data_IF_565885872217
#
_entry.id   IF_565885872217
#
_cell.length_a   1.000
_cell.length_b   1.000
_cell.length_c   1.000
_cell.angle_alpha   90.00
_cell.angle_beta   90.00
_cell.angle_gamma   90.00
#
_symmetry.space_group_name_H-M   'P 1'
#
loop_
_entity.id
_entity.type
_entity.pdbx_description
1 polymer ?
#
# COMPACT_ATOMS: atom_id res chain seq x y z
N UNK A 1 -30.12 50.45 49.20
CA UNK A 1 -29.94 51.36 48.45
C UNK A 1 -28.41 52.01 48.47
N UNK A 2 -27.91 52.06 47.76
CA UNK A 2 -26.25 52.76 47.69
C UNK A 2 -25.36 51.58 48.09
N UNK A 3 -25.05 50.92 46.47
CA UNK A 3 -24.07 51.22 45.50
C UNK A 3 -22.72 52.21 46.57
N UNK A 4 -21.32 51.64 46.02
CA UNK A 4 -20.19 51.05 45.24
C UNK A 4 -18.75 50.94 45.70
N UNK A 5 -18.10 49.93 45.18
CA UNK A 5 -18.08 49.25 43.96
C UNK A 5 -16.92 48.19 43.74
N UNK A 6 -16.88 47.19 43.06
CA UNK A 6 -16.44 46.47 42.23
C UNK A 6 -14.87 46.78 42.19
N UNK A 7 -14.20 45.24 42.57
CA UNK A 7 -13.02 44.94 42.44
C UNK A 7 -13.07 44.79 40.84
N UNK A 8 -12.47 45.25 40.05
CA UNK A 8 -11.93 44.78 38.67
C UNK A 8 -11.26 43.25 38.93
N UNK A 9 -11.28 42.10 38.47
CA UNK A 9 -10.37 41.03 37.86
C UNK A 9 -9.43 41.61 36.90
N UNK A 10 -8.33 42.22 37.20
CA UNK A 10 -7.18 41.93 36.60
C UNK A 10 -6.92 41.20 35.25
N UNK A 11 -7.14 41.05 33.92
CA UNK A 11 -7.14 40.67 33.08
C UNK A 11 -5.14 40.50 33.17
N UNK A 12 -4.90 38.90 33.60
CA UNK A 12 -3.79 38.44 33.63
C UNK A 12 -3.16 38.30 31.76
N UNK A 13 -2.61 39.92 31.53
CA UNK A 13 -2.04 39.59 30.13
C UNK A 13 -0.70 38.27 30.48
N UNK A 14 -1.24 37.77 29.34
CA UNK A 14 0.37 36.52 29.26
C UNK A 14 1.52 37.47 29.01
N UNK A 15 2.27 37.06 30.13
CA UNK A 15 3.77 38.05 29.94
C UNK A 15 4.62 37.66 28.48
N UNK A 16 5.72 38.22 28.05
CA UNK A 16 6.03 38.61 26.97
C UNK A 16 6.79 36.60 26.86
N UNK A 17 6.34 36.00 25.97
CA UNK A 17 6.82 34.67 25.72
C UNK A 17 8.50 34.90 25.65
N UNK A 18 8.86 34.16 26.34
CA UNK A 18 10.84 34.18 26.44
C UNK A 18 11.03 33.44 24.98
N UNK A 19 11.22 34.41 24.06
CA UNK A 19 11.46 34.11 22.51
C UNK A 19 13.09 34.36 22.36
N UNK A 20 13.54 33.20 23.22
CA UNK A 20 14.85 33.19 23.27
C UNK A 20 15.77 31.93 22.73
N UNK A 21 14.92 30.90 22.67
CA UNK A 21 15.85 29.29 22.74
C UNK A 21 14.65 28.18 21.91
N UNK A 22 13.82 28.82 21.19
CA UNK A 22 12.57 27.89 20.68
C UNK A 22 12.74 27.97 18.91
N UNK A 23 13.01 26.97 18.64
CA UNK A 23 12.48 26.59 16.89
C UNK A 23 11.33 26.77 16.58
N UNK A 24 11.42 27.93 15.68
CA UNK A 24 10.19 28.17 15.12
C UNK A 24 8.44 28.01 16.14
N UNK A 25 7.51 27.43 16.25
CA UNK A 25 6.10 27.41 17.09
C UNK A 25 6.25 26.55 17.69
N UNK A 26 7.44 25.58 17.85
CA UNK A 26 7.41 24.38 18.72
C UNK A 26 8.29 24.54 20.12
N UNK A 27 8.54 23.68 21.21
CA UNK A 27 8.97 23.73 22.47
C UNK A 27 10.67 23.21 22.15
N UNK A 28 10.84 23.30 21.24
CA UNK A 28 12.31 22.50 21.28
C UNK A 28 13.60 23.50 21.06
N UNK A 29 14.65 23.29 21.59
CA UNK A 29 15.83 24.56 22.09
C UNK A 29 16.99 24.64 20.65
N UNK A 30 16.68 25.38 20.41
CA UNK A 30 17.70 25.76 18.96
C UNK A 30 19.06 25.37 19.34
N UNK A 31 19.76 25.85 20.99
CA UNK A 31 21.22 25.64 21.74
C UNK A 31 21.32 23.85 21.45
N UNK A 32 19.97 23.05 21.67
CA UNK A 32 20.17 21.67 21.63
C UNK A 32 20.72 21.22 20.34
N UNK A 33 20.15 21.44 19.17
CA UNK A 33 20.10 21.04 17.74
C UNK A 33 21.70 21.75 17.42
N UNK A 34 21.97 22.89 17.57
CA UNK A 34 23.27 23.26 17.33
C UNK A 34 24.57 22.66 17.87
N UNK A 35 24.52 21.97 18.88
CA UNK A 35 25.43 21.36 20.07
C UNK A 35 25.51 20.54 18.96
N UNK A 36 24.37 19.52 18.63
CA UNK A 36 24.76 18.48 17.71
C UNK A 36 25.83 18.65 16.42
N UNK A 37 25.21 19.85 15.87
CA UNK A 37 25.31 19.99 14.43
C UNK A 37 27.04 20.73 14.86
N UNK A 38 27.29 21.36 15.27
CA UNK A 38 28.82 21.76 15.83
C UNK A 38 29.84 20.13 16.08
N UNK A 39 28.93 18.83 16.94
CA UNK A 39 29.68 17.81 16.77
C UNK A 39 29.73 17.00 15.94
N UNK A 40 28.58 17.35 15.20
CA UNK A 40 29.28 16.68 13.37
C UNK A 40 29.82 17.48 12.29
N UNK A 41 30.10 18.87 12.47
CA UNK A 41 31.49 19.16 12.01
C UNK A 41 32.77 19.43 12.48
N UNK A 42 32.64 18.85 13.09
CA UNK A 42 34.04 17.96 13.55
C UNK A 42 34.47 16.68 13.36
N UNK A 43 34.74 16.48 12.39
CA UNK A 43 35.19 15.29 12.25
C UNK A 43 36.58 14.64 12.66
N UNK A 44 37.34 15.19 13.46
CA UNK A 44 38.48 14.81 14.24
C UNK A 44 38.37 14.32 15.56
N UNK A 45 36.89 14.78 16.06
CA UNK A 45 36.61 14.11 17.28
C UNK A 45 35.39 13.45 16.95
N UNK A 46 34.66 13.72 16.52
CA UNK A 46 33.45 12.96 15.41
C UNK A 46 33.17 11.17 15.73
N UNK A 47 35.00 10.66 16.03
CA UNK A 47 34.73 9.07 16.41
C UNK A 47 34.90 9.28 17.56
N UNK A 48 35.22 9.89 18.44
CA UNK A 48 34.99 9.99 20.13
C UNK A 48 33.58 10.12 20.57
N UNK A 49 33.10 11.11 19.55
CA UNK A 49 31.88 11.60 19.83
C UNK A 49 30.82 10.22 19.49
N UNK A 50 31.22 9.76 18.62
CA UNK A 50 30.30 8.57 18.23
C UNK A 50 30.60 7.05 19.37
N UNK A 51 31.14 7.38 19.85
CA UNK A 51 31.57 6.07 21.06
C UNK A 51 30.92 6.55 22.21
N UNK A 52 30.49 8.11 22.27
CA UNK A 52 29.83 8.24 23.60
C UNK A 52 28.25 7.81 23.55
N UNK A 53 27.55 7.02 24.14
CA UNK A 53 26.16 6.75 24.35
C UNK A 53 25.77 8.23 24.56
N UNK A 54 26.22 9.39 25.45
CA UNK A 54 24.68 10.55 25.74
C UNK A 54 25.15 11.10 23.60
N UNK A 55 25.97 11.05 22.80
CA UNK A 55 25.76 11.23 21.87
C UNK A 55 24.41 10.78 20.76
N UNK A 56 24.49 9.46 20.84
CA UNK A 56 23.44 8.94 20.35
C UNK A 56 22.44 9.12 21.48
N UNK A 57 21.78 9.23 22.17
CA UNK A 57 20.74 9.91 22.78
C UNK A 57 20.33 11.07 22.02
N UNK A 58 21.41 11.97 22.13
CA UNK A 58 21.09 13.62 21.50
C UNK A 58 20.60 13.54 19.91
N UNK A 59 21.07 12.43 19.44
CA UNK A 59 20.92 12.23 17.89
C UNK A 59 19.87 11.30 17.99
N UNK A 60 19.35 10.66 18.34
CA UNK A 60 17.86 10.11 18.76
C UNK A 60 16.95 11.10 19.06
N UNK A 61 17.10 12.43 20.10
CA UNK A 61 16.35 13.10 20.37
C UNK A 61 15.91 13.78 18.87
N UNK A 62 17.17 14.40 18.45
CA UNK A 62 16.97 15.24 17.11
C UNK A 62 16.23 14.50 16.00
N UNK A 63 16.24 13.01 15.40
CA UNK A 63 15.30 12.35 14.92
C UNK A 63 14.05 12.09 15.30
N UNK A 64 13.71 12.57 16.82
CA UNK A 64 11.92 12.94 17.27
C UNK A 64 11.61 13.79 16.58
N UNK A 65 12.45 14.78 16.90
CA UNK A 65 12.13 16.23 16.46
C UNK A 65 12.16 17.03 15.24
N UNK A 66 12.37 15.56 14.11
CA UNK A 66 12.64 16.33 13.06
C UNK A 66 11.27 15.82 12.27
N UNK A 67 9.97 15.58 12.75
CA UNK A 67 8.53 15.21 12.57
C UNK A 67 8.56 16.58 12.40
N UNK A 68 8.87 17.77 12.71
CA UNK A 68 7.66 18.79 13.20
C UNK A 68 8.91 20.00 11.85
N UNK A 69 7.69 20.78 10.94
CA UNK A 69 8.05 21.28 9.72
C UNK A 69 9.60 22.35 10.64
N UNK A 70 9.47 22.62 11.73
CA UNK A 70 10.10 24.06 12.02
C UNK A 70 11.39 23.28 12.16
N UNK A 71 11.52 22.64 12.50
CA UNK A 71 12.65 21.98 13.01
C UNK A 71 13.62 21.18 11.49
N UNK A 72 12.90 20.72 10.76
CA UNK A 72 13.53 20.31 9.56
C UNK A 72 13.99 21.74 8.65
N UNK A 73 12.87 22.71 9.02
CA UNK A 73 13.54 24.43 8.01
C UNK A 73 14.62 25.02 9.23
N UNK A 74 14.86 24.48 10.08
CA UNK A 74 16.01 25.27 10.96
C UNK A 74 17.08 24.26 10.75
N UNK A 75 17.13 23.16 10.56
CA UNK A 75 18.14 22.22 9.99
C UNK A 75 18.99 22.72 8.75
N UNK A 76 17.83 22.61 7.60
CA UNK A 76 18.35 23.23 6.22
C UNK A 76 19.15 24.35 6.55
N UNK A 77 18.37 25.52 7.45
CA UNK A 77 19.45 26.85 7.29
C UNK A 77 20.87 26.57 7.63
N UNK A 78 20.85 25.32 8.70
CA UNK A 78 22.26 25.04 9.25
C UNK A 78 23.11 24.32 8.25
N UNK A 79 22.71 24.10 7.36
CA UNK A 79 22.93 22.80 5.85
C UNK A 79 23.30 21.23 6.41
N UNK A 80 22.48 20.84 7.43
CA UNK A 80 22.50 19.45 8.06
C UNK A 80 22.82 18.34 7.14
N UNK A 81 22.32 18.55 5.89
CA UNK A 81 22.29 17.83 4.82
C UNK A 81 23.83 17.50 4.63
N UNK A 82 24.74 18.69 4.24
CA UNK A 82 26.11 18.74 3.82
C UNK A 82 26.89 18.18 5.39
N UNK A 83 26.21 18.42 6.48
CA UNK A 83 27.28 17.89 7.74
C UNK A 83 27.39 16.08 7.70
N UNK A 84 26.02 15.72 7.37
CA UNK A 84 25.59 14.20 7.21
C UNK A 84 26.48 13.27 5.59
N UNK A 85 26.14 14.29 4.77
CA UNK A 85 26.75 13.75 3.63
C UNK A 85 28.76 13.74 4.29
N UNK A 86 29.31 14.85 5.02
CA UNK A 86 30.57 14.25 5.46
C UNK A 86 30.82 13.35 6.22
N UNK A 87 30.08 13.19 7.87
CA UNK A 87 29.59 12.93 8.01
C UNK A 87 29.82 11.20 7.67
N UNK A 88 28.47 10.76 7.56
CA UNK A 88 27.97 9.42 7.16
C UNK A 88 28.83 8.13 6.32
N UNK A 89 30.07 8.75 5.45
CA UNK A 89 31.16 7.74 4.86
C UNK A 89 32.10 7.74 6.11
N UNK A 90 32.09 7.97 7.18
CA UNK A 90 32.99 7.40 8.20
C UNK A 90 32.83 6.64 9.38
N UNK A 91 31.02 6.80 9.34
CA UNK A 91 30.19 5.89 10.39
C UNK A 91 30.25 4.41 10.01
N UNK A 92 30.69 3.60 11.00
CA UNK A 92 30.79 2.19 10.20
C UNK A 92 29.61 1.30 11.32
N UNK A 93 29.13 1.97 12.53
CA UNK A 93 28.22 1.79 13.39
C UNK A 93 26.75 1.69 12.85
N UNK A 94 26.11 0.42 12.51
CA UNK A 94 24.60 0.47 11.92
C UNK A 94 23.59 1.65 12.86
N UNK A 95 23.35 1.46 13.67
CA UNK A 95 22.25 2.39 14.62
C UNK A 95 22.69 4.16 14.10
N UNK A 96 24.04 4.65 14.00
CA UNK A 96 23.87 5.79 13.93
C UNK A 96 23.97 5.82 12.11
N UNK A 97 23.85 4.82 11.11
CA UNK A 97 23.22 4.93 10.06
C UNK A 97 21.96 4.56 9.96
N UNK A 98 20.90 4.04 10.43
CA UNK A 98 19.79 3.95 10.49
C UNK A 98 19.43 5.37 11.61
N UNK A 99 20.08 5.99 12.32
CA UNK A 99 19.34 7.18 13.00
C UNK A 99 19.16 8.42 11.69
N UNK A 100 20.73 8.58 11.08
CA UNK A 100 20.76 9.44 10.14
C UNK A 100 19.86 9.38 9.17
N UNK A 101 19.59 8.03 8.54
CA UNK A 101 18.69 8.08 7.71
C UNK A 101 17.25 8.01 7.79
N UNK A 102 16.90 7.94 9.05
CA UNK A 102 15.80 8.03 9.44
C UNK A 102 15.63 9.82 9.63
N UNK A 103 16.15 10.35 10.39
CA UNK A 103 16.19 12.21 10.12
C UNK A 103 16.08 12.27 8.86
N UNK A 104 17.10 12.16 8.11
CA UNK A 104 16.79 12.75 6.05
C UNK A 104 15.68 12.12 5.38
N UNK A 105 15.19 10.80 6.21
CA UNK A 105 13.45 10.71 5.71
C UNK A 105 12.56 11.16 6.39
N UNK A 106 12.25 11.66 7.65
CA UNK A 106 11.97 12.45 8.38
C UNK A 106 11.54 14.02 7.84
N UNK A 107 13.16 14.65 7.39
CA UNK A 107 13.17 15.64 6.32
C UNK A 107 12.31 15.60 5.40
N UNK A 108 12.52 14.91 4.72
CA UNK A 108 12.00 14.28 3.02
C UNK A 108 10.26 14.49 2.89
N UNK A 109 9.82 14.70 4.23
CA UNK A 109 8.22 15.04 4.01
C UNK A 109 8.38 16.68 3.86
N UNK A 110 9.44 17.11 3.95
CA UNK A 110 9.09 18.81 3.74
C UNK A 110 9.88 18.88 1.74
N UNK A 111 9.43 19.36 1.13
CA UNK A 111 9.90 19.69 -0.35
C UNK A 111 11.50 20.42 -0.50
N UNK A 112 11.50 21.27 0.39
CA UNK A 112 12.96 21.93 1.05
C UNK A 112 13.81 21.11 1.18
N UNK A 113 13.25 20.02 2.10
CA UNK A 113 14.75 19.14 2.18
C UNK A 113 14.41 18.31 0.54
N UNK A 114 13.98 18.00 0.03
CA UNK A 114 14.19 17.17 -1.04
C UNK A 114 14.39 17.76 -2.30
N UNK A 115 14.61 19.17 -2.01
CA UNK A 115 14.85 19.70 -3.53
C UNK A 115 16.33 19.86 -3.16
N UNK A 116 16.93 20.31 -1.57
CA UNK A 116 18.14 20.10 -0.71
C UNK A 116 18.91 18.68 -1.51
N UNK A 117 18.50 18.02 -1.25
CA UNK A 117 18.80 16.51 -1.25
C UNK A 117 19.07 16.30 -3.01
N UNK A 118 18.32 16.23 -3.78
CA UNK A 118 18.22 15.72 -5.40
C UNK A 118 19.63 16.72 -5.69
N UNK A 119 20.06 17.52 -5.71
CA UNK A 119 21.27 18.33 -5.70
C UNK A 119 22.26 18.28 -5.72
N UNK A 120 22.19 17.01 -4.33
CA UNK A 120 23.49 16.27 -3.78
C UNK A 120 23.65 14.39 -4.48
N UNK A 121 24.30 14.41 -5.64
CA UNK A 121 23.94 13.37 -6.20
C UNK A 121 25.00 12.27 -5.48
N UNK A 122 26.14 12.57 -5.17
CA UNK A 122 26.94 11.74 -4.93
C UNK A 122 26.20 11.15 -3.04
N UNK A 123 25.92 12.25 -2.27
CA UNK A 123 24.88 12.11 -1.57
C UNK A 123 24.22 11.12 -1.36
N UNK A 124 22.97 11.35 -2.72
CA UNK A 124 22.21 10.67 -2.71
C UNK A 124 22.43 8.95 -3.26
N UNK A 125 23.61 9.14 -4.15
CA UNK A 125 23.77 7.68 -4.30
C UNK A 125 24.43 6.92 -2.92
N UNK A 126 25.14 7.40 -2.09
CA UNK A 126 25.25 6.75 -0.73
C UNK A 126 24.45 6.65 -0.36
N UNK A 127 23.54 7.12 0.28
CA UNK A 127 22.14 6.98 0.53
C UNK A 127 21.23 5.47 0.03
N UNK A 128 21.24 5.76 -1.09
CA UNK A 128 20.47 4.70 -1.94
C UNK A 128 20.92 3.38 -1.68
N UNK A 129 22.58 3.27 -1.82
CA UNK A 129 22.94 2.26 -1.72
C UNK A 129 23.26 1.32 -0.87
N UNK A 130 22.62 1.85 0.73
CA UNK A 130 22.23 1.03 1.79
C UNK A 130 20.68 0.00 1.39
N UNK A 131 20.42 -0.14 0.58
CA UNK A 131 19.48 -1.13 -0.33
C UNK A 131 19.57 -1.99 -0.17
N UNK A 132 21.93 -2.44 -0.21
CA UNK A 132 22.16 -3.81 -0.25
C UNK A 132 23.00 -4.10 0.96
N UNK A 133 22.34 -3.65 2.16
CA UNK A 133 22.61 -3.56 3.10
C UNK A 133 21.84 -5.12 3.87
N UNK A 134 22.01 -5.95 5.11
CA UNK A 134 21.89 -7.00 5.25
C UNK A 134 21.06 -6.15 6.82
N UNK A 135 21.35 -5.10 7.10
CA UNK A 135 20.37 -4.70 8.49
C UNK A 135 18.99 -3.82 8.05
N UNK A 136 18.26 -4.43 8.78
CA UNK A 136 16.79 -4.47 8.55
C UNK A 136 16.49 -2.83 9.19
N UNK A 137 16.85 -2.44 9.57
CA UNK A 137 16.79 -0.88 10.16
C UNK A 137 17.24 -0.10 9.58
N UNK A 138 17.95 -0.57 9.04
CA UNK A 138 18.44 0.94 7.71
C UNK A 138 17.55 0.69 6.68
N UNK A 139 17.64 -0.71 6.53
CA UNK A 139 16.59 -0.56 4.93
C UNK A 139 14.97 -0.10 5.37
N UNK A 140 14.75 -0.01 6.62
CA UNK A 140 13.07 0.24 7.16
C UNK A 140 13.04 1.91 6.49
N UNK A 141 14.45 2.73 7.45
CA UNK A 141 14.51 3.98 7.51
C UNK A 141 14.72 4.67 5.58
N UNK A 142 15.20 3.74 5.31
CA UNK A 142 15.97 3.76 3.03
C UNK A 142 14.30 4.20 2.73
N UNK A 143 14.06 3.13 3.26
CA UNK A 143 12.48 2.67 1.94
C UNK A 143 11.48 3.75 2.39
N UNK A 144 11.45 4.22 3.41
CA UNK A 144 10.75 4.94 4.21
C UNK A 144 10.66 6.58 3.63
N UNK A 145 12.45 7.09 3.71
CA UNK A 145 12.54 8.12 2.99
C UNK A 145 12.51 8.02 1.34
N UNK A 146 12.40 7.15 0.79
CA UNK A 146 12.64 7.39 -0.86
C UNK A 146 10.69 7.62 -0.61
N UNK A 147 10.10 7.16 -0.02
CA UNK A 147 8.38 6.78 -0.01
C UNK A 147 8.14 8.46 0.48
N UNK A 148 8.91 8.90 1.16
CA UNK A 148 8.22 10.58 1.75
C UNK A 148 8.87 11.69 0.69
N UNK A 149 9.99 10.99 0.03
CA UNK A 149 10.89 12.38 -0.98
C UNK A 149 9.80 12.24 -2.46
N UNK A 150 9.08 11.27 -2.40
CA UNK A 150 8.31 10.77 -3.87
C UNK A 150 7.58 11.98 -4.22
N UNK A 151 6.39 12.07 -3.16
CA UNK A 151 5.32 12.63 -3.52
C UNK A 151 5.68 14.19 -3.97
N UNK A 152 6.58 14.79 -3.23
CA UNK A 152 7.03 16.09 -3.33
C UNK A 152 8.03 16.33 -4.96
N UNK A 153 7.99 15.58 -5.75
CA UNK A 153 8.74 15.92 -6.82
C UNK A 153 8.09 16.09 -8.07
N UNK A 154 8.89 16.47 -9.07
CA UNK A 154 8.56 17.06 -10.24
C UNK A 154 8.72 15.70 -11.17
N UNK A 155 8.04 16.11 -12.53
CA UNK A 155 8.55 15.20 -13.24
C UNK A 155 10.10 14.83 -13.36
N UNK A 156 10.99 16.08 -13.92
CA UNK A 156 12.48 16.23 -13.87
C UNK A 156 13.09 15.38 -12.98
N UNK A 157 12.48 15.52 -11.57
CA UNK A 157 13.10 14.92 -10.36
C UNK A 157 13.14 13.66 -10.56
N UNK A 158 11.90 13.29 -10.61
CA UNK A 158 11.37 11.78 -10.82
C UNK A 158 12.23 11.33 -11.99
N UNK A 159 13.08 11.66 -13.06
CA UNK A 159 13.97 11.40 -14.12
C UNK A 159 15.13 10.66 -13.45
N UNK A 160 15.83 12.30 -12.52
CA UNK A 160 16.76 11.65 -11.68
C UNK A 160 16.70 10.85 -10.80
N UNK A 161 15.96 10.29 -9.89
CA UNK A 161 15.56 9.37 -9.18
C UNK A 161 15.50 8.15 -9.75
N UNK A 162 14.85 7.74 -10.98
CA UNK A 162 14.83 6.29 -11.89
C UNK A 162 16.32 6.24 -12.35
N UNK A 163 17.03 7.74 -12.68
CA UNK A 163 18.40 7.09 -13.28
C UNK A 163 19.43 6.33 -11.82
N UNK A 164 18.95 7.19 -10.91
CA UNK A 164 19.85 6.88 -9.36
C UNK A 164 19.04 5.22 -9.03
N UNK A 165 18.24 4.65 -9.18
CA UNK A 165 17.53 3.50 -8.62
C UNK A 165 18.13 2.94 -9.51
N UNK A 166 18.21 2.45 -10.94
CA UNK A 166 19.05 2.27 -11.71
C UNK A 166 20.39 1.71 -11.52
N UNK A 167 21.24 2.98 -11.40
CA UNK A 167 22.94 3.05 -10.96
C UNK A 167 22.64 2.11 -10.08
N UNK A 168 21.99 2.27 -8.90
CA UNK A 168 22.27 1.41 -7.69
C UNK A 168 22.06 -0.11 -7.57
N UNK A 169 20.78 -0.52 -8.75
CA UNK A 169 20.08 -1.65 -8.64
C UNK A 169 19.13 -2.29 -7.22
N UNK A 170 18.61 -1.00 -7.34
CA UNK A 170 17.46 -0.60 -6.82
C UNK A 170 16.33 -1.91 -6.24
N UNK A 171 15.83 -1.59 -7.47
CA UNK A 171 14.51 -2.70 -8.44
C UNK A 171 14.89 -3.94 -7.57
N UNK A 172 16.04 -4.45 -7.87
CA UNK A 172 16.38 -5.80 -7.79
C UNK A 172 16.76 -6.63 -6.21
N UNK A 173 17.58 -5.47 -5.80
CA UNK A 173 17.79 -5.38 -4.30
C UNK A 173 16.16 -5.25 -3.25
N UNK A 174 15.25 -4.20 -3.61
CA UNK A 174 13.86 -4.54 -2.75
C UNK A 174 13.40 -6.02 -3.50
N UNK A 175 13.15 -6.35 -4.49
CA UNK A 175 12.39 -7.42 -4.71
C UNK A 175 13.19 -8.56 -4.29
N UNK A 176 14.55 -8.90 -3.86
CA UNK A 176 15.37 -9.18 -2.98
C UNK A 176 14.90 -9.73 -1.52
N UNK A 177 14.66 -8.10 -1.30
CA UNK A 177 13.94 -7.99 0.09
C UNK A 177 12.68 -9.07 0.39
N UNK A 178 11.44 -8.25 -0.76
CA UNK A 178 9.99 -8.70 -0.65
C UNK A 178 10.34 -10.09 -0.45
N UNK A 179 10.87 -10.84 -1.12
CA UNK A 179 11.31 -12.18 -1.38
C UNK A 179 12.26 -13.10 -0.05
N UNK A 180 13.19 -12.94 0.52
CA UNK A 180 13.33 -13.33 1.42
C UNK A 180 13.62 -12.57 2.96
N UNK A 181 12.87 -11.70 3.38
CA UNK A 181 12.46 -11.10 4.32
C UNK A 181 11.73 -12.01 4.79
N UNK A 182 12.33 -12.13 6.56
CA UNK A 182 10.53 -12.79 7.58
C UNK A 182 10.49 -11.52 8.43
N UNK A 183 11.20 -10.34 8.22
CA UNK A 183 10.97 -8.56 9.40
C UNK A 183 9.81 -8.68 8.85
N UNK A 184 8.68 -8.64 9.94
CA UNK A 184 7.37 -7.57 9.26
C UNK A 184 7.32 -6.53 8.38
N UNK A 185 7.93 -5.88 9.85
CA UNK A 185 8.36 -4.71 9.72
C UNK A 185 8.79 -4.05 8.07
N UNK A 186 9.65 -4.53 8.05
CA UNK A 186 11.23 -4.60 6.47
C UNK A 186 9.56 -4.84 5.46
N UNK A 187 9.03 -5.60 5.27
CA UNK A 187 8.44 -6.28 4.32
C UNK A 187 7.38 -5.43 4.03
N UNK A 188 6.46 -4.82 5.13
CA UNK A 188 5.27 -3.66 5.12
C UNK A 188 6.00 -2.14 4.58
N UNK A 189 6.52 -2.21 5.31
CA UNK A 189 7.58 -0.94 3.80
C UNK A 189 8.13 -1.04 2.77
N UNK A 190 8.62 -2.64 2.66
CA UNK A 190 8.94 -2.78 1.39
C UNK A 190 7.56 -2.74 0.13
N UNK A 191 6.78 -2.90 0.38
CA UNK A 191 5.24 -3.13 0.06
C UNK A 191 4.66 -1.54 -0.14
N UNK A 192 5.08 -0.90 0.94
CA UNK A 192 4.42 0.53 1.00
C UNK A 192 5.41 0.96 -0.01
N UNK A 193 6.32 1.26 0.12
CA UNK A 193 7.68 1.50 -0.91
C UNK A 193 7.47 1.40 -2.37
N UNK A 194 7.05 0.18 -2.76
CA UNK A 194 6.61 -0.60 -4.32
C UNK A 194 5.71 0.33 -4.87
N UNK A 195 4.78 0.57 -3.69
CA UNK A 195 3.43 1.03 -4.17
C UNK A 195 3.47 2.54 -4.67
N UNK A 196 4.03 3.61 -3.40
CA UNK A 196 4.92 4.48 -3.31
C UNK A 196 5.29 4.72 -5.13
N UNK A 197 6.08 4.15 -5.28
CA UNK A 197 6.71 3.88 -6.29
C UNK A 197 6.02 3.87 -7.73
N UNK A 198 5.28 3.29 -7.54
CA UNK A 198 4.12 2.57 -8.46
C UNK A 198 3.18 4.06 -8.97
N UNK A 199 3.06 4.46 -7.68
CA UNK A 199 1.98 5.98 -8.03
C UNK A 199 2.81 6.99 -8.42
N UNK A 200 3.95 7.06 -7.97
CA UNK A 200 4.26 8.19 -8.54
C UNK A 200 5.43 8.21 -9.60
N UNK A 201 5.95 7.84 -9.84
CA UNK A 201 7.18 7.12 -10.84
C UNK A 201 6.50 6.68 -12.05
N UNK A 202 5.31 6.35 -12.33
CA UNK A 202 4.76 6.26 -13.58
C UNK A 202 4.30 6.84 -14.14
N UNK A 203 4.89 7.89 -14.97
CA UNK A 203 4.75 9.21 -15.82
C UNK A 203 4.84 8.80 -16.73
N UNK A 204 3.83 9.50 -17.69
CA UNK A 204 3.74 9.44 -19.24
C UNK A 204 5.11 9.62 -20.19
N UNK A 205 5.82 10.42 -19.91
CA UNK A 205 7.38 11.35 -20.09
C UNK A 205 8.60 9.95 -19.76
N UNK A 206 8.47 9.24 -19.21
CA UNK A 206 9.27 8.51 -18.51
C UNK A 206 9.45 6.95 -18.14
N UNK A 207 7.83 6.47 -18.60
CA UNK A 207 7.16 5.57 -18.81
C UNK A 207 8.02 4.06 -19.01
N UNK A 208 8.46 4.42 -20.02
CA UNK A 208 9.65 3.21 -20.30
C UNK A 208 10.92 2.99 -19.24
N UNK A 209 11.20 3.78 -18.32
CA UNK A 209 12.20 3.64 -17.80
C UNK A 209 12.20 3.17 -16.34
N UNK A 210 10.62 3.77 -15.85
CA UNK A 210 10.11 3.26 -15.14
C UNK A 210 9.64 1.83 -15.61
N UNK A 211 8.86 0.86 -16.31
CA UNK A 211 8.99 -0.43 -16.59
C UNK A 211 10.38 -1.26 -16.64
N UNK A 212 11.32 -0.73 -17.20
CA UNK A 212 12.55 -1.64 -17.57
C UNK A 212 12.94 -2.01 -16.24
N UNK A 213 12.40 -1.50 -15.17
CA UNK A 213 12.70 -1.27 -13.23
C UNK A 213 11.44 -2.17 -12.77
N UNK A 214 10.36 -1.79 -12.82
CA UNK A 214 9.47 -2.10 -11.77
C UNK A 214 7.95 -2.49 -12.28
N UNK A 215 8.11 -2.91 -13.83
CA UNK A 215 6.81 -3.94 -14.30
C UNK A 215 7.78 -4.91 -14.89
N UNK A 216 8.21 -5.87 -14.25
CA UNK A 216 8.17 -7.40 -14.72
C UNK A 216 7.55 -8.49 -13.79
N UNK A 217 8.48 -9.76 -14.07
CA UNK A 217 7.66 -10.59 -13.20
C UNK A 217 8.19 -11.12 -11.66
N UNK A 218 9.59 -10.53 -12.06
CA UNK A 218 10.00 -10.86 -10.56
C UNK A 218 9.67 -9.86 -9.35
N UNK A 219 9.19 -8.38 -10.03
CA UNK A 219 8.24 -7.26 -8.94
C UNK A 219 7.27 -7.96 -8.86
N UNK A 220 5.93 -8.56 -9.57
CA UNK A 220 4.64 -9.11 -8.95
C UNK A 220 5.33 -10.61 -8.68
N UNK A 221 6.27 -11.32 -8.53
CA UNK A 221 6.39 -12.67 -7.62
C UNK A 221 7.06 -12.06 -6.39
N UNK A 222 8.05 -11.50 -6.59
CA UNK A 222 8.37 -10.54 -5.30
C UNK A 222 7.64 -9.97 -4.19
N UNK A 223 6.34 -9.22 -4.73
CA UNK A 223 5.21 -8.69 -4.40
C UNK A 223 4.54 -9.75 -3.56
N UNK A 224 4.13 -10.77 -4.17
CA UNK A 224 2.97 -11.69 -3.75
C UNK A 224 3.94 -12.66 -2.94
N UNK A 225 5.19 -13.01 -2.82
CA UNK A 225 5.74 -13.32 -1.83
C UNK A 225 5.60 -12.67 -0.48
N UNK A 226 5.95 -11.36 -0.87
CA UNK A 226 5.55 -10.56 0.81
C UNK A 226 4.41 -10.69 1.26
N UNK A 227 3.57 -10.45 0.24
CA UNK A 227 1.96 -10.63 0.32
C UNK A 227 1.62 -11.82 0.81
N UNK A 228 1.88 -12.66 0.65
CA UNK A 228 1.73 -14.28 1.23
C UNK A 228 2.26 -14.59 2.49
N UNK A 229 3.59 -13.91 2.67
CA UNK A 229 3.84 -14.14 3.89
C UNK A 229 3.59 -13.35 5.37
N UNK A 230 2.86 -12.25 4.75
CA UNK A 230 1.80 -11.19 5.65
C UNK A 230 0.88 -11.57 6.39
N UNK A 231 -0.01 -11.94 4.87
CA UNK A 231 -1.42 -12.33 4.86
C UNK A 231 -1.99 -13.65 4.77
N UNK A 232 -1.27 -14.53 5.20
CA UNK A 232 -0.96 -15.93 5.60
C UNK A 232 -0.01 -16.63 6.42
N UNK A 233 1.15 -16.24 6.55
CA UNK A 233 1.74 -16.93 7.40
C UNK A 233 1.85 -16.50 9.04
N UNK A 234 2.02 -14.93 8.48
CA UNK A 234 2.25 -13.94 9.66
C UNK A 234 1.10 -13.01 9.85
N UNK A 235 -0.11 -13.63 9.10
CA UNK A 235 -1.88 -12.52 9.75
C UNK A 235 -2.27 -12.11 11.18
N UNK A 236 -1.50 -13.04 12.48
CA UNK A 236 -2.07 -12.68 13.56
C UNK A 236 -0.85 -11.76 13.65
N UNK A 237 -0.19 -11.42 13.82
CA UNK A 237 1.45 -10.27 14.11
C UNK A 237 0.77 -8.91 13.70
N UNK A 238 -0.45 -8.80 12.20
CA UNK A 238 -0.70 -7.74 12.40
C UNK A 238 -1.96 -7.17 12.24
N UNK A 239 -2.60 -5.94 12.87
CA UNK A 239 -3.69 -5.46 13.11
C UNK A 239 -4.30 -5.84 11.92
N UNK A 240 -6.38 -5.34 12.44
CA UNK A 240 -6.66 -5.23 11.17
C UNK A 240 -6.63 -4.29 9.93
N UNK A 241 -6.37 -2.88 10.64
CA UNK A 241 -5.84 -1.98 9.30
C UNK A 241 -4.79 -2.21 8.34
N UNK A 242 -3.60 -2.99 9.38
CA UNK A 242 -2.13 -2.84 8.40
C UNK A 242 -2.79 -4.11 7.59
N UNK A 243 -3.43 -5.02 7.74
CA UNK A 243 -3.67 -6.27 6.46
C UNK A 243 -4.70 -6.09 5.82
N UNK A 244 -5.57 -4.71 6.31
CA UNK A 244 -6.49 -4.70 5.03
C UNK A 244 -5.66 -3.53 3.70
N UNK A 245 -4.98 -2.59 4.49
CA UNK A 245 -3.96 -1.96 3.87
C UNK A 245 -2.87 -2.59 2.98
N UNK A 246 -2.35 -3.77 2.87
CA UNK A 246 -1.56 -4.72 2.27
C UNK A 246 -1.92 -5.04 1.80
N UNK A 247 -3.76 -5.65 1.42
CA UNK A 247 -4.71 -6.31 0.75
C UNK A 247 -5.03 -5.41 -0.20
N UNK A 248 -5.18 -3.86 0.14
CA UNK A 248 -5.65 -3.05 -0.96
C UNK A 248 -4.39 -2.49 -1.77
N UNK A 249 -2.92 -2.30 -1.12
CA UNK A 249 -2.10 -1.87 -2.20
C UNK A 249 -0.97 -3.03 -2.73
N UNK A 250 -1.49 -4.33 -2.24
CA UNK A 250 -0.99 -5.34 -3.01
C UNK A 250 -2.02 -5.44 -4.53
N UNK A 251 -3.09 -5.38 -4.37
CA UNK A 251 -4.23 -5.73 -5.69
C UNK A 251 -3.85 -4.40 -6.73
N UNK A 252 -3.65 -2.84 -5.60
CA UNK A 252 -3.78 -1.67 -6.85
C UNK A 252 -2.26 -1.87 -7.20
N UNK A 253 -0.95 -2.63 -6.98
CA UNK A 253 0.43 -2.63 -7.57
C UNK A 253 -0.06 -3.78 -8.20
N UNK A 254 -0.64 -4.60 -8.48
CA UNK A 254 -1.38 -5.87 -9.46
C UNK A 254 -1.71 -5.38 -10.62
N UNK A 255 -2.77 -4.57 -10.35
CA UNK A 255 -3.38 -3.60 -11.38
C UNK A 255 -2.88 -2.99 -12.41
N UNK A 256 -1.85 -2.00 -11.75
CA UNK A 256 -0.64 -0.97 -12.02
C UNK A 256 0.49 -1.94 -13.08
N UNK A 257 1.19 -3.03 -12.65
CA UNK A 257 1.01 -3.70 -13.53
C UNK A 257 1.06 -4.14 -14.46
N UNK A 258 -0.19 -5.00 -14.45
CA UNK A 258 -0.71 -5.70 -15.31
C UNK A 258 -1.62 -4.74 -16.37
N UNK A 259 -1.91 -3.56 -15.99
CA UNK A 259 -2.96 -2.47 -16.91
C UNK A 259 -2.27 -2.13 -18.46
N UNK A 260 -0.75 -2.42 -18.35
CA UNK A 260 0.44 -2.05 -19.40
C UNK A 260 -0.17 -2.73 -20.77
N UNK A 261 0.51 -1.81 -22.00
CA UNK A 261 0.35 -2.88 -23.22
C UNK A 261 1.18 -4.60 -23.08
N UNK A 262 0.39 -5.53 -23.56
CA UNK A 262 1.04 -6.98 -23.73
C UNK A 262 0.70 -7.62 -22.31
N UNK A 263 0.61 -6.99 -21.61
CA UNK A 263 0.16 -7.91 -20.26
C UNK A 263 0.79 -9.52 -20.04
N UNK A 264 -0.50 -10.02 -21.22
CA UNK A 264 -0.35 -11.42 -21.70
C UNK A 264 1.51 -11.90 -21.82
N UNK A 265 1.91 -11.30 -22.57
CA UNK A 265 3.21 -11.52 -22.95
C UNK A 265 4.62 -11.55 -21.78
N UNK A 266 4.20 -10.54 -20.93
CA UNK A 266 5.08 -10.62 -19.68
C UNK A 266 4.55 -11.09 -18.53
N UNK A 267 3.46 -11.68 -18.05
CA UNK A 267 2.66 -12.26 -17.15
C UNK A 267 1.94 -13.31 -17.73
N UNK A 268 2.27 -14.31 -18.60
CA UNK A 268 1.96 -15.46 -18.83
C UNK A 268 1.81 -15.97 -17.93
N UNK A 269 2.65 -16.78 -16.91
CA UNK A 269 2.84 -17.44 -15.81
C UNK A 269 2.89 -17.21 -14.58
N UNK A 270 2.12 -16.18 -14.41
CA UNK A 270 1.99 -15.01 -13.00
C UNK A 270 0.23 -15.52 -13.14
N UNK A 271 -0.14 -16.19 -13.02
CA UNK A 271 -1.55 -16.40 -12.83
C UNK A 271 -1.70 -17.41 -11.92
N UNK A 272 -0.80 -17.85 -11.33
CA UNK A 272 -1.20 -18.23 -9.78
C UNK A 272 -0.64 -16.99 -8.47
N UNK A 273 -0.07 -16.25 -8.89
CA UNK A 273 0.52 -15.03 -8.36
C UNK A 273 -0.78 -14.26 -8.13
N UNK A 274 -1.50 -14.10 -9.13
CA UNK A 274 -2.27 -13.58 -9.08
C UNK A 274 -3.48 -13.50 -8.86
N UNK A 275 -3.58 -14.97 -9.12
CA UNK A 275 -5.18 -15.84 -8.10
C UNK A 275 -5.18 -15.77 -6.60
N UNK A 276 -3.36 -16.10 -6.02
CA UNK A 276 -3.45 -16.26 -4.88
C UNK A 276 -3.78 -14.69 -3.56
N UNK A 277 -3.19 -13.68 -4.54
CA UNK A 277 -3.97 -12.43 -4.18
C UNK A 277 -5.08 -12.03 -4.01
N UNK A 278 -5.84 -13.13 -5.39
CA UNK A 278 -7.55 -12.43 -5.44
C UNK A 278 -8.24 -13.31 -4.32
N UNK A 279 -7.62 -14.70 -4.14
CA UNK A 279 -8.35 -15.30 -3.56
C UNK A 279 -8.53 -14.90 -1.86
N UNK A 280 -7.10 -14.60 -1.15
CA UNK A 280 -6.80 -14.16 0.20
C UNK A 280 -7.54 -12.86 0.48
N UNK A 281 -7.63 -11.99 -0.51
CA UNK A 281 -8.58 -11.13 -0.26
C UNK A 281 -10.18 -11.25 -0.47
N UNK A 282 -10.54 -11.77 -1.48
CA UNK A 282 -12.14 -12.38 -1.31
C UNK A 282 -12.01 -13.33 0.22
N UNK A 283 -11.52 -14.05 0.57
CA UNK A 283 -11.41 -15.11 1.38
C UNK A 283 -11.56 -13.95 2.83
N UNK A 284 -11.01 -13.18 2.92
CA UNK A 284 -10.91 -12.11 4.06
C UNK A 284 -12.45 -11.41 4.18
N UNK A 285 -12.62 -10.82 3.14
CA UNK A 285 -13.79 -10.08 2.81
C UNK A 285 -15.36 -10.97 2.88
N UNK A 286 -14.92 -12.06 2.18
CA UNK A 286 -16.54 -13.18 2.46
C UNK A 286 -16.37 -13.65 4.14
N UNK A 287 -15.38 -14.14 4.86
CA UNK A 287 -15.67 -13.74 6.68
C UNK A 287 -16.10 -12.58 7.26
N UNK A 288 -15.90 -11.36 6.68
CA UNK A 288 -16.47 -9.99 7.03
C UNK A 288 -18.15 -9.81 6.83
N UNK A 289 -18.37 -10.15 5.50
CA UNK A 289 -19.47 -10.29 5.22
C UNK A 289 -20.98 -11.30 5.45
N UNK A 290 -20.06 -12.10 5.69
CA UNK A 290 -20.75 -13.83 5.29
C UNK A 290 -20.76 -14.20 6.77
N UNK A 291 -20.07 -13.91 7.51
CA UNK A 291 -19.80 -14.59 8.82
C UNK A 291 -20.01 -13.59 10.00
N UNK A 292 -18.92 -12.49 9.82
CA UNK A 292 -19.43 -11.15 10.88
C UNK A 292 -20.08 -10.43 10.86
N UNK A 293 -21.28 -10.46 9.18
CA UNK A 293 -21.95 -9.13 8.91
C UNK A 293 -21.75 -7.83 8.88
N UNK A 294 -20.24 -7.52 9.12
CA UNK A 294 -19.87 -6.75 8.65
C UNK A 294 -19.54 -5.59 7.07
N UNK A 295 -20.08 -4.99 6.76
CA UNK A 295 -20.52 -4.44 5.01
C UNK A 295 -18.95 -2.76 5.76
N UNK A 296 -18.07 -3.16 4.44
CA UNK A 296 -17.53 -2.76 4.51
C UNK A 296 -17.34 -1.91 2.51
N UNK A 297 -17.26 -0.18 2.66
CA UNK A 297 -17.62 0.47 1.16
C UNK A 297 -16.10 -0.44 0.47
N UNK A 298 -14.92 -0.23 1.07
CA UNK A 298 -13.88 -0.19 0.41
C UNK A 298 -14.10 -1.72 -0.45
N UNK A 299 -14.73 -2.64 -0.39
CA UNK A 299 -14.97 -3.81 -1.05
C UNK A 299 -15.52 -3.62 -2.07
N UNK A 300 -16.47 -2.38 -2.37
CA UNK A 300 -16.73 -2.50 -3.90
C UNK A 300 -15.76 -2.00 -4.87
N UNK A 301 -14.81 -1.08 -4.37
CA UNK A 301 -13.30 -0.70 -5.15
C UNK A 301 -12.31 -1.96 -5.03
N UNK A 302 -12.64 -2.66 -4.30
CA UNK A 302 -11.69 -4.02 -4.59
C UNK A 302 -12.11 -4.81 -5.53
N UNK A 303 -13.52 -5.12 -5.62
CA UNK A 303 -14.17 -5.99 -6.47
C UNK A 303 -13.83 -5.58 -7.76
N UNK A 304 -13.82 -4.00 -8.21
CA UNK A 304 -13.77 -3.13 -9.35
C UNK A 304 -12.47 -3.69 -9.54
N UNK A 305 -11.62 -3.59 -8.72
CA UNK A 305 -10.12 -3.92 -9.28
C UNK A 305 -9.80 -5.11 -9.61
N UNK A 306 -10.17 -6.21 -8.84
CA UNK A 306 -10.51 -7.58 -9.30
C UNK A 306 -10.95 -7.51 -10.66
N UNK A 307 -11.96 -7.11 -10.95
CA UNK A 307 -12.48 -7.53 -12.30
C UNK A 307 -11.93 -6.82 -13.45
N UNK A 308 -11.29 -5.35 -13.26
CA UNK A 308 -10.08 -5.14 -13.99
C UNK A 308 -8.99 -6.44 -14.44
N UNK A 309 -8.49 -6.51 -13.54
CA UNK A 309 -7.69 -7.72 -13.46
C UNK A 309 -7.77 -9.30 -14.23
N UNK A 310 -8.68 -9.55 -13.84
CA UNK A 310 -9.41 -10.47 -14.42
C UNK A 310 -9.96 -10.42 -15.83
N UNK A 311 -10.30 -9.46 -16.47
CA UNK A 311 -10.39 -8.90 -17.77
C UNK A 311 -8.80 -9.16 -18.35
N UNK A 312 -8.19 -8.59 -18.31
CA UNK A 312 -6.24 -8.55 -18.60
C UNK A 312 -6.13 -9.68 -18.34
N UNK A 313 -5.95 -10.12 -17.10
CA UNK A 313 -5.09 -11.79 -17.04
C UNK A 313 -6.21 -12.76 -17.25
N UNK A 314 -6.34 -13.61 -18.04
CA UNK A 314 -6.98 -14.89 -17.51
C UNK A 314 -6.85 -15.99 -16.63
N UNK A 315 -7.00 -15.39 -15.52
CA UNK A 315 -6.51 -16.72 -14.20
C UNK A 315 -7.73 -17.82 -14.45
N UNK A 316 -9.05 -17.26 -15.31
CA UNK A 316 -10.03 -18.31 -14.77
C UNK A 316 -9.63 -19.82 -15.80
N UNK A 317 -8.94 -19.50 -16.95
CA UNK A 317 -8.61 -20.52 -17.35
C UNK A 317 -7.85 -21.89 -16.54
N UNK A 318 -7.39 -21.28 -15.57
CA UNK A 318 -6.15 -22.11 -14.73
C UNK A 318 -6.61 -22.39 -13.62
N UNK A 319 -7.09 -21.50 -12.61
CA UNK A 319 -7.34 -21.15 -11.43
C UNK A 319 -8.55 -22.14 -11.18
N UNK A 320 -8.67 -22.85 -9.91
CA UNK A 320 -9.91 -23.81 -9.71
C UNK A 320 -11.18 -22.54 -9.53
N UNK A 321 -12.45 -23.39 -9.04
CA UNK A 321 -13.45 -22.51 -8.61
C UNK A 321 -13.64 -22.39 -7.10
N UNK A 322 -12.17 -22.57 -6.22
CA UNK A 322 -12.57 -22.52 -4.93
C UNK A 322 -11.61 -21.38 -4.71
N UNK A 323 -10.90 -21.14 -5.89
CA UNK A 323 -9.75 -19.56 -5.11
C UNK A 323 -10.60 -18.26 -5.36
N UNK A 324 -12.19 -18.33 -6.26
CA UNK A 324 -12.63 -17.20 -6.28
C UNK A 324 -14.07 -17.24 -6.46
N UNK A 325 -14.39 -18.10 -7.57
CA UNK A 325 -16.14 -18.10 -7.97
C UNK A 325 -16.68 -18.14 -6.61
N UNK A 326 -16.29 -19.56 -6.30
CA UNK A 326 -16.83 -19.81 -5.11
C UNK A 326 -17.05 -18.89 -3.46
N UNK A 327 -15.80 -18.33 -3.48
CA UNK A 327 -16.16 -17.16 -2.46
C UNK A 327 -16.83 -15.92 -2.74
N UNK A 328 -16.73 -15.81 -4.20
CA UNK A 328 -17.74 -14.48 -4.94
C UNK A 328 -19.38 -14.96 -4.67
N UNK A 329 -19.71 -16.31 -4.82
CA UNK A 329 -20.69 -16.88 -5.08
C UNK A 329 -21.65 -17.11 -3.57
N UNK A 330 -20.34 -17.30 -2.45
CA UNK A 330 -20.86 -17.22 -1.38
C UNK A 330 -21.42 -15.79 -0.62
N UNK A 331 -20.62 -14.71 -1.12
CA UNK A 331 -20.90 -13.77 -0.69
C UNK A 331 -22.58 -13.13 -1.57
N UNK A 332 -22.33 -12.86 -2.62
CA UNK A 332 -23.63 -12.68 -3.70
C UNK A 332 -24.81 -13.80 -2.92
N UNK A 333 -24.42 -14.84 -2.60
CA UNK A 333 -26.17 -15.32 -1.91
C UNK A 333 -26.06 -15.17 -0.56
N UNK A 334 -25.13 -14.66 0.11
CA UNK A 334 -25.38 -14.09 1.28
C UNK A 334 -26.20 -12.29 1.33
N UNK A 335 -25.65 -11.64 0.37
CA UNK A 335 -26.53 -10.41 -0.32
C UNK A 335 -27.71 -10.66 -0.68
N UNK A 336 -28.00 -11.38 -1.33
CA UNK A 336 -29.55 -12.19 -2.17
C UNK A 336 -30.48 -12.62 -0.69
N UNK A 337 -30.07 -13.08 -0.03
CA UNK A 337 -30.67 -13.73 1.42
C UNK A 337 -30.90 -12.20 2.04
N UNK A 338 -29.77 -11.38 2.64
CA UNK A 338 -30.30 -10.48 3.19
C UNK A 338 -31.45 -9.69 2.24
N UNK A 339 -31.15 -8.90 1.37
CA UNK A 339 -31.97 -8.22 0.85
C UNK A 339 -33.65 -9.18 0.63
N UNK A 340 -34.04 -10.45 0.62
CA UNK A 340 -35.14 -10.93 0.44
C UNK A 340 -35.85 -11.16 2.27
N UNK A 341 -34.93 -10.75 2.94
CA UNK A 341 -35.28 -10.84 4.44
C UNK A 341 -35.54 -9.20 4.54
N UNK A 342 -35.12 -8.20 4.25
CA UNK A 342 -35.61 -6.68 4.64
C UNK A 342 -36.78 -6.64 3.42
N UNK A 343 -37.33 -7.33 2.58
CA UNK A 343 -38.69 -7.03 1.98
C UNK A 343 -39.60 -7.52 2.79
N UNK A 344 -39.52 -7.97 3.90
CA UNK A 344 -40.44 -9.01 4.53
C UNK A 344 -40.33 -8.48 5.70
N UNK A 345 -39.69 -7.25 6.53
CA UNK A 345 -39.68 -6.34 7.02
C UNK A 345 -39.23 -6.80 9.03
N UNK A 346 -38.42 -7.88 8.66
CA UNK A 346 -37.65 -8.58 9.57
C UNK A 346 -36.10 -8.04 9.91
N UNK A 347 -35.64 -7.23 9.65
CA UNK A 347 -33.79 -6.57 9.36
C UNK A 347 -33.97 -5.99 10.63
N UNK A 348 -32.52 -7.07 11.19
CA UNK A 348 -31.60 -6.42 12.79
C UNK A 348 -31.02 -4.90 12.42
N UNK A 349 -31.01 -4.35 11.24
CA UNK A 349 -30.40 -2.74 11.03
C UNK A 349 -31.51 -1.99 11.04
N UNK A 350 -30.86 -1.19 11.88
CA UNK A 350 -31.66 0.54 12.21
C UNK A 350 -31.98 0.82 10.49
N UNK A 351 -32.89 2.08 11.01
CA UNK A 351 -33.50 2.85 9.68
C UNK A 351 -32.22 3.48 8.71
N UNK A 352 -30.90 4.09 9.41
CA UNK A 352 -30.24 4.92 8.66
C UNK A 352 -29.54 3.48 8.01
N UNK A 353 -29.07 2.97 8.39
CA UNK A 353 -28.21 1.35 7.84
C UNK A 353 -28.89 0.28 6.74
N UNK A 354 -30.36 1.04 6.73
CA UNK A 354 -30.96 0.26 5.12
C UNK A 354 -30.51 1.47 4.04
N UNK A 355 -30.79 2.38 3.99
CA UNK A 355 -29.92 2.75 3.02
C UNK A 355 -28.74 2.53 2.48
N UNK A 356 -27.91 2.95 3.18
CA UNK A 356 -26.29 2.82 2.60
C UNK A 356 -26.49 1.42 2.45
N UNK A 357 -26.51 0.20 3.13
CA UNK A 357 -26.69 -1.34 3.18
C UNK A 357 -27.40 -1.42 1.60
N UNK A 358 -28.63 -1.09 1.25
CA UNK A 358 -29.42 -0.84 0.04
C UNK A 358 -28.36 -0.63 -1.45
N UNK A 359 -27.70 0.73 -1.01
CA UNK A 359 -26.80 1.33 -2.00
C UNK A 359 -25.35 0.42 -2.29
N UNK A 360 -24.79 -0.33 -1.01
CA UNK A 360 -24.05 -1.34 -0.88
C UNK A 360 -24.21 -2.22 -1.96
N UNK A 361 -25.57 -3.17 -1.34
CA UNK A 361 -26.15 -4.03 -2.08
C UNK A 361 -26.30 -3.96 -3.99
N UNK A 362 -26.96 -3.01 -3.90
CA UNK A 362 -26.68 -2.38 -5.68
C UNK A 362 -25.25 -2.36 -6.38
N UNK A 363 -24.36 -2.16 -5.59
CA UNK A 363 -23.01 -1.78 -6.47
C UNK A 363 -22.18 -3.29 -6.08
N UNK A 364 -22.28 -4.09 -5.04
CA UNK A 364 -21.88 -5.20 -4.84
C UNK A 364 -22.30 -6.44 -5.74
N UNK A 365 -23.47 -6.75 -5.84
CA UNK A 365 -24.62 -7.53 -6.85
C UNK A 365 -23.52 -7.54 -8.23
N UNK A 366 -23.65 -6.40 -8.69
CA UNK A 366 -23.19 -6.67 -10.51
C UNK A 366 -21.66 -6.99 -10.62
N UNK A 367 -21.03 -6.23 -9.52
CA UNK A 367 -19.55 -6.45 -9.35
C UNK A 367 -19.19 -8.12 -9.41
N UNK A 368 -19.88 -8.62 -8.56
CA UNK A 368 -19.81 -10.01 -8.13
C UNK A 368 -19.84 -10.98 -9.17
N UNK A 369 -21.28 -10.71 -9.99
CA UNK A 369 -21.50 -11.11 -10.79
C UNK A 369 -20.80 -11.06 -12.08
N UNK A 370 -20.03 -9.71 -12.53
CA UNK A 370 -18.95 -9.89 -13.23
C UNK A 370 -17.88 -10.91 -13.15
N UNK A 371 -17.15 -10.90 -11.92
CA UNK A 371 -16.30 -11.49 -11.42
C UNK A 371 -16.38 -13.38 -11.99
N UNK A 372 -17.77 -13.89 -11.75
CA UNK A 372 -18.24 -15.14 -11.60
C UNK A 372 -18.69 -15.30 -13.40
N UNK A 373 -19.10 -14.14 -14.15
CA UNK A 373 -19.46 -14.47 -15.10
C UNK A 373 -18.33 -14.62 -16.05
N UNK A 374 -17.23 -13.95 -16.11
CA UNK A 374 -15.86 -13.66 -16.66
C UNK A 374 -15.27 -15.10 -16.15
N UNK A 375 -15.26 -15.52 -14.87
CA UNK A 375 -14.82 -17.25 -14.84
C UNK A 375 -15.57 -18.14 -15.43
N UNK A 376 -16.80 -18.11 -15.57
CA UNK A 376 -17.76 -19.38 -16.45
C UNK A 376 -17.34 -18.98 -17.54
N UNK A 377 -17.40 -17.70 -18.45
CA UNK A 377 -16.79 -17.69 -20.06
C UNK A 377 -15.86 -18.02 -20.35
N UNK A 378 -14.46 -18.63 -19.55
CA UNK A 378 -13.16 -18.61 -19.64
C UNK A 378 -12.63 -20.10 -18.93
N UNK A 379 -13.16 -20.44 -18.14
CA UNK A 379 -13.02 -21.83 -17.34
C UNK A 379 -13.27 -22.82 -18.12
N UNK A 380 -12.41 -23.83 -17.85
CA UNK A 380 -12.80 -25.18 -18.23
C UNK A 380 -14.28 -25.91 -18.58
N UNK A 381 -14.22 -27.10 -19.30
CA UNK A 381 -15.31 -27.15 -19.58
C UNK A 381 -15.71 -28.38 -17.96
N UNK A 382 -15.07 -28.88 -17.47
CA UNK A 382 -15.11 -29.50 -16.01
C UNK A 382 -15.74 -28.63 -15.35
N UNK A 383 -14.71 -27.47 -14.68
CA UNK A 383 -15.15 -26.22 -14.00
C UNK A 383 -16.61 -25.72 -14.30
N UNK A 384 -16.63 -25.45 -15.32
CA UNK A 384 -17.85 -25.25 -15.55
C UNK A 384 -19.32 -26.15 -15.04
N UNK A 385 -18.97 -27.46 -15.34
CA UNK A 385 -20.10 -27.93 -14.95
C UNK A 385 -20.41 -27.84 -12.97
N UNK A 386 -18.53 -27.71 -12.70
CA UNK A 386 -18.86 -27.69 -11.08
C UNK A 386 -19.51 -26.75 -10.34
N UNK A 387 -19.51 -25.18 -11.25
CA UNK A 387 -20.11 -24.38 -10.62
C UNK A 387 -21.68 -24.22 -11.14
N UNK A 388 -21.86 -24.50 -12.00
CA UNK A 388 -23.07 -24.31 -12.39
C UNK A 388 -24.23 -25.53 -11.29
N UNK A 389 -23.65 -26.96 -11.25
CA UNK A 389 -24.26 -27.61 -10.41
C UNK A 389 -24.21 -27.33 -8.92
N UNK A 390 -23.30 -26.13 -8.58
CA UNK A 390 -23.21 -25.31 -7.57
C UNK A 390 -24.67 -24.11 -7.18
N UNK A 391 -24.34 -23.38 -8.43
CA UNK A 391 -24.89 -22.42 -8.39
C UNK A 391 -26.74 -22.84 -8.59
N UNK A 392 -27.13 -23.97 -9.42
CA UNK A 392 -28.22 -24.05 -9.83
C UNK A 392 -29.38 -23.54 -10.69
N UNK A 393 -30.63 -23.23 -10.00
CA UNK A 393 -31.08 -22.38 -10.86
C UNK A 393 -30.88 -20.26 -10.63
N UNK A 394 -29.89 -19.84 -9.75
CA UNK A 394 -29.56 -18.92 -9.76
C UNK A 394 -29.02 -18.21 -10.77
N UNK A 395 -28.53 -18.92 -11.52
CA UNK A 395 -27.65 -18.74 -12.98
C UNK A 395 -28.59 -17.39 -13.33
N UNK A 396 -29.65 -17.80 -13.96
CA UNK A 396 -30.46 -16.64 -14.64
C UNK A 396 -30.60 -14.82 -13.86
N UNK A 397 -30.64 -15.15 -12.33
CA UNK A 397 -30.90 -13.88 -11.09
C UNK A 397 -28.92 -13.57 -11.14
N UNK A 398 -27.94 -14.24 -11.49
CA UNK A 398 -26.74 -14.02 -11.98
C UNK A 398 -26.31 -13.23 -13.20
N UNK A 399 -26.64 -13.56 -14.47
CA UNK A 399 -26.91 -12.88 -15.84
C UNK A 399 -27.62 -11.89 -15.29
N UNK A 400 -29.16 -11.59 -15.06
CA UNK A 400 -29.95 -10.28 -14.85
C UNK A 400 -29.05 -9.48 -13.92
N UNK A 401 -27.58 -9.98 -13.38
CA UNK A 401 -27.05 -8.39 -12.72
C UNK A 401 -25.95 -8.09 -13.43
N UNK A 402 -25.67 -8.52 -14.77
CA UNK A 402 -24.75 -8.17 -15.58
C UNK A 402 -25.01 -6.91 -16.43
N UNK A 403 -24.65 -6.17 -16.59
CA UNK A 403 -24.79 -4.83 -17.74
C UNK A 403 -23.62 -4.54 -19.29
N UNK A 404 -23.11 -6.19 -19.08
CA UNK A 404 -22.30 -6.29 -20.12
C UNK A 404 -22.77 -7.05 -21.27
N UNK A 405 -23.57 -7.37 -21.86
CA UNK A 405 -24.10 -7.88 -22.68
C UNK A 405 -23.17 -8.97 -23.71
N UNK A 406 -21.64 -9.11 -24.18
CA UNK A 406 -21.04 -9.74 -24.77
C UNK A 406 -20.67 -10.89 -23.79
N UNK A 407 -20.28 -10.79 -22.65
CA UNK A 407 -20.22 -11.38 -21.48
C UNK A 407 -21.23 -12.43 -21.47
N UNK A 408 -22.61 -11.76 -21.41
CA UNK A 408 -23.74 -12.34 -20.97
C UNK A 408 -24.43 -13.33 -22.13
N UNK A 409 -24.09 -12.84 -23.64
CA UNK A 409 -24.34 -13.38 -24.28
C UNK A 409 -23.38 -15.32 -24.17
N UNK A 410 -22.00 -14.77 -23.99
CA UNK A 410 -20.64 -15.68 -23.96
C UNK A 410 -21.16 -17.07 -22.85
N UNK A 411 -21.65 -16.38 -21.96
CA UNK A 411 -21.85 -17.02 -20.80
C UNK A 411 -23.25 -17.86 -20.82
N UNK A 412 -24.06 -17.19 -21.27
CA UNK A 412 -25.40 -17.69 -21.94
C UNK A 412 -25.71 -18.77 -22.88
N UNK A 413 -24.54 -18.81 -23.57
CA UNK A 413 -24.07 -19.58 -24.42
C UNK A 413 -23.62 -21.29 -24.10
N UNK A 414 -22.74 -21.06 -22.94
CA UNK A 414 -22.09 -21.92 -22.50
C UNK A 414 -23.11 -22.41 -21.34
N UNK A 415 -23.88 -22.06 -20.54
CA UNK A 415 -25.07 -22.89 -20.05
C UNK A 415 -26.30 -23.60 -20.90
N UNK A 416 -26.42 -22.85 -22.12
CA UNK A 416 -27.32 -24.07 -23.16
C UNK A 416 -26.67 -25.07 -23.67
N UNK A 417 -25.22 -25.13 -23.64
CA UNK A 417 -24.46 -25.98 -24.48
C UNK A 417 -24.74 -27.16 -23.01
N UNK A 418 -24.24 -26.50 -21.31
CA UNK A 418 -24.44 -27.51 -20.45
C UNK A 418 -26.07 -28.07 -20.35
N UNK A 419 -26.82 -27.05 -20.35
CA UNK A 419 -28.43 -27.95 -20.17
C UNK A 419 -28.58 -28.76 -21.37
N UNK A 420 -28.23 -28.61 -22.63
CA UNK A 420 -28.64 -29.68 -23.72
C UNK A 420 -27.95 -31.31 -23.54
N UNK A 421 -26.91 -31.04 -22.87
CA UNK A 421 -26.23 -32.51 -22.80
C UNK A 421 -27.10 -33.17 -21.59
N UNK A 422 -27.16 -32.56 -20.74
CA UNK A 422 -28.14 -33.06 -19.20
C UNK A 422 -29.04 -33.73 -19.84
N UNK A 423 -29.99 -33.15 -20.68
CA UNK A 423 -31.35 -33.27 -21.20
C UNK A 423 -31.08 -35.02 -22.11
N UNK A 424 -30.16 -34.90 -22.96
CA UNK A 424 -29.28 -36.02 -23.95
C UNK A 424 -28.98 -37.23 -22.90
N UNK A 425 -27.82 -36.88 -21.73
CA UNK A 425 -27.69 -38.34 -20.95
C UNK A 425 -29.17 -38.53 -19.90
N UNK A 426 -30.18 -37.70 -19.70
CA UNK A 426 -31.55 -38.20 -19.27
C UNK A 426 -32.56 -38.68 -20.21
N UNK A 427 -31.81 -39.31 -21.63
CA UNK A 427 -32.50 -39.84 -22.03
C UNK A 427 -32.07 -41.24 -22.98
N UNK A 428 -30.77 -41.55 -21.68
CA UNK A 428 -30.18 -43.04 -22.35
C UNK A 428 -30.30 -43.88 -21.28
#
# INVERSE_FOLDING_TARGET
>A
MKTDPELKSESETPGPVVTGDVIGDTAYSERFVLKILLKLANLDSLKDELNEKAFEDDICTLWDMTVERDVVLFLLKHKVLNLFNFALPTIETPRYIEIFVGIIGNMCCQKEAVNTLIKMDEFLNLLLDYIKTDDSLILIQLLRLVSSALPSMNSEDIAIWLNMFNKVGYSEALYYNLKNSLNKQLLVTALENLNTICSYCNIQKYRNQYFEHFVCKEALTSMTTAFTELSITQKESLSKDELERIMIISLQMTLDMVSFEKPTEIFDDCNENVGTIISTILGYYEAKLVQEKEIDSDLVDLLECINNIIRIIPISKECEPDKYFNTCYSMWKALKSITNVNQNGDSNFEEVDKEEFQEFVKNMKPSLSVVMCKYMQECSQEHLFNVLDKIGNENEDILMSLTDMDMKVAVSKRIFDYKTRLNENFDS
#
